data_IF_282727147395
#
_entry.id   IF_282727147395
#
_cell.length_a   1.000
_cell.length_b   1.000
_cell.length_c   1.000
_cell.angle_alpha   90.00
_cell.angle_beta   90.00
_cell.angle_gamma   90.00
#
_symmetry.space_group_name_H-M   'P 1'
#
loop_
_entity.id
_entity.type
_entity.pdbx_description
1 polymer ?
#
# COMPACT_ATOMS: atom_id res chain seq x y z
N UNK A 1 -12.26 -11.66 1.73
CA UNK A 1 -12.95 -10.69 1.05
C UNK A 1 -11.69 -9.87 0.28
N UNK A 2 -12.05 -9.39 -0.74
CA UNK A 2 -10.51 -8.48 -1.62
C UNK A 2 -11.09 -6.77 -1.04
N UNK A 3 -9.89 -6.62 -0.48
CA UNK A 3 -10.21 -5.14 0.27
C UNK A 3 -9.97 -3.95 -0.71
N UNK A 4 -8.73 -4.61 -1.50
CA UNK A 4 -7.95 -3.11 -2.30
C UNK A 4 -7.54 -4.02 -3.92
N UNK A 5 -7.25 -2.92 -5.08
CA UNK A 5 -6.98 -3.19 -6.28
C UNK A 5 -6.19 -2.01 -6.59
N UNK A 6 -5.32 -2.35 -6.87
CA UNK A 6 -4.11 -1.41 -7.75
C UNK A 6 -3.56 -1.91 -9.38
N UNK A 7 -3.36 -0.88 -10.04
CA UNK A 7 -2.51 -1.34 -11.28
C UNK A 7 -1.18 -0.98 -10.70
N UNK A 8 -0.11 -2.16 -11.25
CA UNK A 8 1.54 -1.51 -11.27
C UNK A 8 2.22 -2.59 -12.02
N UNK A 9 2.81 -1.85 -12.71
CA UNK A 9 4.06 -2.34 -14.22
C UNK A 9 2.83 -2.87 -15.61
N UNK A 10 1.33 -2.61 -15.38
CA UNK A 10 0.78 -3.38 -16.37
C UNK A 10 0.09 -4.44 -16.42
N UNK A 11 0.34 -4.95 -14.25
CA UNK A 11 -0.44 -6.18 -14.02
C UNK A 11 -1.67 -5.53 -13.06
N UNK A 12 -2.79 -6.21 -13.37
CA UNK A 12 -3.54 -6.07 -11.86
C UNK A 12 -3.11 -6.69 -10.39
N UNK A 13 -4.04 -6.09 -9.42
CA UNK A 13 -2.88 -6.35 -8.50
C UNK A 13 -4.10 -6.26 -7.29
N UNK A 14 -4.66 -7.53 -6.17
CA UNK A 14 -5.52 -7.02 -5.01
C UNK A 14 -4.77 -7.49 -4.00
N UNK A 15 -5.38 -7.01 -3.15
CA UNK A 15 -5.04 -7.29 -1.50
C UNK A 15 -6.42 -7.76 -0.85
N UNK A 16 -6.33 -8.45 0.32
CA UNK A 16 -7.57 -9.81 0.87
C UNK A 16 -7.03 -10.01 2.23
N UNK A 17 -8.19 -10.26 2.60
CA UNK A 17 -8.84 -10.61 4.28
C UNK A 17 -7.59 -12.03 4.34
N UNK A 18 -7.04 -12.58 3.17
CA UNK A 18 -6.22 -14.14 3.58
C UNK A 18 -4.99 -13.71 3.85
N UNK A 19 -4.34 -12.45 3.60
CA UNK A 19 -3.05 -11.91 4.33
C UNK A 19 -2.58 -11.83 3.25
N UNK A 20 -3.30 -12.14 1.99
CA UNK A 20 -2.08 -12.05 0.62
C UNK A 20 -2.40 -10.87 -0.27
N UNK A 21 -1.59 -10.90 -1.08
CA UNK A 21 -1.86 -10.17 -2.57
C UNK A 21 -1.29 -11.13 -3.53
N UNK A 22 -2.35 -11.12 -4.45
CA UNK A 22 -2.19 -11.76 -5.68
C UNK A 22 -2.07 -10.72 -7.37
N UNK A 23 -1.57 -11.37 -8.51
CA UNK A 23 -1.25 -10.20 -9.17
C UNK A 23 -1.97 -11.34 -10.22
N UNK A 24 -2.30 -10.46 -11.53
CA UNK A 24 -3.01 -10.97 -12.40
C UNK A 24 -3.12 -10.20 -13.67
N UNK A 25 -2.66 -11.09 -14.63
CA UNK A 25 -2.51 -10.93 -16.13
C UNK A 25 -4.25 -10.45 -16.61
N UNK A 26 -4.15 -9.15 -16.57
CA UNK A 26 -5.47 -8.58 -17.33
C UNK A 26 -5.79 -8.95 -19.29
N UNK A 27 -4.92 -9.68 -19.65
CA UNK A 27 -4.77 -10.21 -21.13
C UNK A 27 -5.62 -11.30 -20.82
N UNK A 28 -5.20 -12.07 -19.45
CA UNK A 28 -5.64 -13.74 -19.64
C UNK A 28 -7.15 -14.19 -17.98
N UNK A 29 -6.63 -12.97 -17.52
CA UNK A 29 -7.31 -13.25 -15.87
C UNK A 29 -6.92 -13.99 -15.39
N UNK A 30 -5.66 -14.59 -15.26
CA UNK A 30 -5.17 -15.79 -14.69
C UNK A 30 -4.03 -15.45 -13.20
N UNK A 31 -4.14 -15.73 -12.58
CA UNK A 31 -3.30 -15.15 -11.42
C UNK A 31 -2.01 -15.93 -11.74
N UNK A 32 -0.98 -14.50 -11.78
CA UNK A 32 0.38 -15.29 -12.29
C UNK A 32 0.87 -15.44 -10.91
N UNK A 33 0.89 -14.60 -9.75
CA UNK A 33 1.47 -14.92 -8.72
C UNK A 33 1.10 -14.62 -7.09
N UNK A 34 1.14 -15.35 -6.17
CA UNK A 34 0.91 -15.04 -4.87
C UNK A 34 1.74 -14.62 -3.79
N UNK A 35 1.33 -13.42 -3.56
CA UNK A 35 2.71 -12.58 -2.32
C UNK A 35 2.42 -12.57 -1.46
N UNK A 36 3.22 -13.29 -0.36
CA UNK A 36 3.20 -13.69 1.01
C UNK A 36 4.18 -12.64 1.78
N UNK A 37 3.36 -12.72 3.02
CA UNK A 37 4.64 -11.72 3.91
C UNK A 37 4.13 -10.97 4.69
N UNK A 38 2.90 -10.07 4.64
CA UNK A 38 1.31 -9.88 5.61
C UNK A 38 1.56 -10.84 6.92
N UNK A 39 1.00 -10.14 7.61
CA UNK A 39 0.74 -11.65 9.39
C UNK A 39 -0.75 -11.15 9.17
N UNK A 40 -1.30 -10.00 8.76
CA UNK A 40 -2.85 -10.06 8.99
C UNK A 40 -3.24 -9.52 7.51
N UNK A 41 -4.44 -9.02 7.29
CA UNK A 41 -5.30 -8.40 6.48
C UNK A 41 -4.48 -7.30 5.54
N UNK A 42 -4.89 -7.46 4.02
CA UNK A 42 -4.08 -6.43 3.07
C UNK A 42 -5.21 -5.41 2.72
N UNK A 43 -5.46 -4.13 3.42
CA UNK A 43 -6.14 -3.41 3.48
C UNK A 43 -6.11 -2.27 2.26
N UNK A 44 -4.92 -2.43 1.94
CA UNK A 44 -4.68 -0.84 0.77
C UNK A 44 -3.41 -1.20 0.14
N UNK A 45 -3.89 -0.74 -1.58
CA UNK A 45 -2.63 -0.98 -2.63
C UNK A 45 -2.57 0.18 -3.13
N UNK A 46 -1.25 0.41 -3.44
CA UNK A 46 -0.79 1.69 -4.46
C UNK A 46 0.30 1.43 -4.96
N UNK A 47 0.26 2.32 -6.18
CA UNK A 47 1.92 2.15 -7.21
C UNK A 47 2.26 3.30 -6.72
N UNK A 48 3.84 3.30 -6.48
CA UNK A 48 4.92 4.50 -5.99
C UNK A 48 5.89 4.20 -6.53
N UNK A 49 6.11 5.27 -7.42
CA UNK A 49 7.94 4.67 -7.97
C UNK A 49 8.62 3.73 -8.33
N UNK A 50 7.16 2.94 -9.40
CA UNK A 50 7.44 1.84 -10.37
C UNK A 50 7.54 0.38 -9.10
N UNK A 51 7.15 0.97 -7.91
CA UNK A 51 7.09 -0.32 -7.02
C UNK A 51 5.52 -0.43 -6.51
N UNK A 52 5.26 -1.77 -6.11
CA UNK A 52 3.74 -1.67 -5.49
C UNK A 52 3.78 -1.48 -4.28
N UNK A 53 3.41 -1.09 -3.39
CA UNK A 53 3.05 -0.51 -2.10
C UNK A 53 1.33 -1.05 -1.57
N UNK A 54 1.63 -2.18 -0.12
CA UNK A 54 0.54 -2.40 0.18
C UNK A 54 0.25 -1.89 2.11
N UNK A 55 -0.88 -1.56 2.69
CA UNK A 55 -0.80 -1.50 3.66
C UNK A 55 -2.16 -2.69 4.28
N UNK A 56 -1.58 -2.79 5.63
CA UNK A 56 -2.25 -3.77 6.56
C UNK A 56 -2.73 -3.54 7.41
N UNK A 57 -3.53 -4.66 8.08
CA UNK A 57 -4.12 -4.78 9.55
C UNK A 57 -3.25 -4.68 10.44
N UNK A 58 -1.94 -5.34 9.92
CA UNK A 58 -0.64 -5.46 10.64
C UNK A 58 0.50 -4.25 10.98
N UNK A 59 0.11 -3.51 10.94
CA UNK A 59 0.39 -1.78 11.11
C UNK A 59 1.69 -2.09 9.97
N UNK A 60 1.49 -2.47 9.06
CA UNK A 60 2.70 -2.46 8.12
C UNK A 60 2.99 -2.02 7.27
N UNK A 61 3.43 -0.95 6.63
CA UNK A 61 3.23 -1.19 4.74
C UNK A 61 4.43 -1.83 4.74
N UNK A 62 4.30 -3.10 2.81
CA UNK A 62 5.24 -3.56 2.15
C UNK A 62 5.65 -2.67 0.91
N UNK A 63 6.98 -3.13 0.61
CA UNK A 63 7.26 -2.21 -0.83
C UNK A 63 7.35 -4.08 -1.72
N UNK A 64 6.87 -3.86 -2.86
CA UNK A 64 7.06 -5.03 -3.40
C UNK A 64 7.98 -4.56 -5.02
N UNK A 65 8.74 -5.29 -5.35
CA UNK A 65 9.46 -5.23 -6.61
C UNK A 65 8.68 -5.69 -7.54
N UNK A 66 8.25 -5.03 -8.67
CA UNK A 66 7.29 -5.72 -9.23
C UNK A 66 8.21 -7.02 -10.46
N UNK A 67 8.98 -6.37 -10.68
CA UNK A 67 9.71 -7.61 -11.87
C UNK A 67 10.29 -8.93 -10.91
N UNK A 68 10.51 -8.98 -9.87
CA UNK A 68 10.15 -9.94 -9.44
C UNK A 68 9.22 -10.74 -8.06
N UNK A 69 8.92 -9.95 -7.48
CA UNK A 69 7.45 -9.57 -6.96
C UNK A 69 7.93 -9.88 -5.32
N UNK A 70 9.25 -9.95 -5.03
CA UNK A 70 9.56 -10.03 -3.60
C UNK A 70 9.62 -8.80 -2.84
N UNK A 71 9.07 -9.11 -1.48
CA UNK A 71 9.21 -8.09 -0.50
C UNK A 71 10.91 -7.06 -0.48
N UNK A 72 10.73 -6.17 -0.76
CA UNK A 72 12.33 -5.40 -0.61
C UNK A 72 12.43 -4.36 0.71
N UNK A 73 10.87 -3.84 1.32
CA UNK A 73 11.25 -3.31 2.59
C UNK A 73 9.55 -3.46 3.54
N UNK A 74 9.87 -3.54 4.33
CA UNK A 74 8.78 -3.30 5.64
C UNK A 74 8.84 -1.97 6.17
N UNK A 75 7.86 -1.07 5.66
CA UNK A 75 7.91 0.05 6.40
C UNK A 75 7.06 0.17 7.71
N UNK A 76 7.78 0.64 9.28
CA UNK A 76 6.90 0.31 10.48
C UNK A 76 6.70 1.92 10.55
N UNK A 77 6.31 1.96 11.63
CA UNK A 77 5.91 3.68 12.55
C UNK A 77 4.11 3.37 12.55
N UNK A 78 3.58 3.10 11.80
CA UNK A 78 1.74 2.98 11.93
C UNK A 78 1.77 2.17 13.40
N UNK A 79 1.09 2.52 14.14
CA UNK A 79 0.70 1.96 15.64
C UNK A 79 -0.87 1.01 15.30
N UNK A 80 -1.34 1.62 14.44
CA UNK A 80 -2.66 0.55 14.40
C UNK A 80 -2.94 0.32 12.73
N UNK A 81 -3.61 0.03 12.08
CA UNK A 81 -4.00 -0.75 10.73
C UNK A 81 -3.89 0.23 9.61
N UNK A 82 -3.17 0.11 8.89
CA UNK A 82 -3.44 0.95 7.44
C UNK A 82 -4.00 1.17 6.64
N UNK A 83 -5.40 1.83 6.36
CA UNK A 83 -6.12 1.62 5.73
C UNK A 83 -6.34 2.41 4.03
N UNK A 84 -5.46 3.32 4.00
CA UNK A 84 -5.43 4.16 2.74
C UNK A 84 -3.95 4.37 2.22
N UNK A 85 -4.08 3.81 1.40
CA UNK A 85 -2.49 4.40 0.65
C UNK A 85 -2.69 5.01 -0.43
N UNK A 86 -1.80 6.31 -0.85
CA UNK A 86 -1.85 6.88 -1.94
C UNK A 86 -0.63 7.61 -2.16
N UNK A 87 -0.10 8.06 -3.87
CA UNK A 87 0.50 8.84 -4.27
C UNK A 87 0.49 10.48 -4.07
N UNK A 88 0.88 11.09 -3.53
CA UNK A 88 0.82 12.17 -3.28
C UNK A 88 2.09 13.25 -3.59
N UNK A 89 2.01 14.00 -5.12
CA UNK A 89 3.34 15.01 -5.52
C UNK A 89 4.67 14.06 -5.45
N UNK A 90 4.28 12.67 -5.89
CA UNK A 90 5.56 11.78 -6.16
C UNK A 90 6.11 11.23 -4.59
N UNK A 91 5.54 11.23 -3.63
CA UNK A 91 5.91 10.86 -2.51
C UNK A 91 4.64 9.69 -2.02
N UNK A 92 5.03 8.77 -1.25
CA UNK A 92 4.10 7.81 -1.17
C UNK A 92 3.43 8.32 0.30
N UNK A 93 1.75 8.32 0.91
CA UNK A 93 0.77 8.84 1.77
C UNK A 93 0.72 7.74 2.31
N UNK A 94 0.49 7.25 3.56
CA UNK A 94 -0.41 6.74 4.41
C UNK A 94 -1.76 7.28 5.40
N UNK A 95 -2.36 6.43 5.46
CA UNK A 95 -3.54 6.68 6.86
C UNK A 95 -3.88 5.70 7.69
N UNK A 96 -4.25 5.88 8.55
CA UNK A 96 -4.19 4.57 9.50
C UNK A 96 -5.00 4.89 10.78
N UNK A 97 -5.59 3.81 11.24
CA UNK A 97 -6.21 3.69 12.53
C UNK A 97 -5.76 4.41 14.01
N UNK A 98 -4.63 4.82 13.55
CA UNK A 98 -3.56 5.44 14.64
C UNK A 98 -4.03 7.22 14.68
N UNK A 99 -4.56 7.36 13.54
CA UNK A 99 -5.38 8.71 13.36
C UNK A 99 -4.70 9.76 13.05
N UNK A 100 -3.37 9.23 11.96
CA UNK A 100 -2.08 10.27 11.69
C UNK A 100 -1.97 9.29 10.14
N UNK A 101 -1.35 10.50 9.30
CA UNK A 101 -1.10 10.86 8.06
C UNK A 101 0.60 10.74 8.29
N UNK A 102 0.86 9.64 7.27
CA UNK A 102 2.76 9.43 7.07
C UNK A 102 2.78 9.91 5.67
N UNK A 103 3.54 10.71 5.75
CA UNK A 103 4.38 10.93 3.99
C UNK A 103 5.94 10.06 4.15
N UNK A 104 6.16 9.54 2.74
CA UNK A 104 7.25 8.36 2.94
C UNK A 104 8.28 8.62 1.68
N UNK A 105 9.36 8.97 1.97
CA UNK A 105 10.55 9.12 0.90
C UNK A 105 10.61 7.75 -0.29
N UNK A 106 9.92 7.83 -1.39
CA UNK A 106 10.05 6.42 -2.08
C UNK A 106 11.59 6.18 -2.35
N UNK A 107 12.67 7.03 -2.39
CA UNK A 107 14.05 6.83 -2.85
C UNK A 107 14.84 5.97 -1.29
N UNK A 108 14.53 6.31 -0.14
CA UNK A 108 14.57 5.90 1.12
C UNK A 108 13.54 4.44 2.08
N UNK A 109 12.35 5.58 1.75
CA UNK A 109 11.14 4.65 2.22
C UNK A 109 11.77 4.54 3.77
N UNK A 110 12.20 6.11 4.01
CA UNK A 110 12.22 6.58 5.54
C UNK A 110 10.54 7.30 5.32
N UNK A 111 10.21 7.75 6.69
CA UNK A 111 9.29 8.48 6.58
C UNK A 111 9.66 9.64 7.13
N UNK A 112 9.32 10.96 6.29
CA UNK A 112 9.65 12.27 6.61
C UNK A 112 9.06 13.30 7.18
N UNK A 113 6.85 12.59 7.16
CA UNK A 113 6.91 13.41 7.78
C UNK A 113 5.57 12.88 8.69
N UNK A 114 4.86 13.06 9.99
CA UNK A 114 4.09 12.40 10.88
C UNK A 114 3.17 13.76 10.71
N UNK A 115 1.73 13.85 9.74
CA UNK A 115 0.57 14.94 10.19
C UNK A 115 -0.28 14.27 11.15
N UNK A 116 -0.72 15.51 12.15
CA UNK A 116 -1.54 14.76 12.87
C UNK A 116 -2.88 16.07 12.80
N UNK A 117 -3.88 15.95 13.37
CA UNK A 117 -5.42 16.59 13.58
C UNK A 117 -6.30 16.14 13.07
N UNK A 118 -5.87 14.55 13.07
CA UNK A 118 -7.53 13.88 12.84
C UNK A 118 -8.17 13.59 14.36
N UNK A 119 -8.97 13.14 14.66
CA UNK A 119 -9.24 13.00 15.82
C UNK A 119 -9.97 11.54 16.05
N UNK A 120 -9.58 10.57 14.67
CA UNK A 120 -10.41 9.29 14.52
C UNK A 120 -9.64 8.78 13.26
N UNK A 121 -10.03 7.44 13.04
CA UNK A 121 -9.41 6.47 11.47
C UNK A 121 -9.33 7.32 10.62
N UNK A 122 -8.31 7.68 9.65
CA UNK A 122 -8.11 7.65 8.42
C UNK A 122 -8.03 6.66 7.28
N UNK A 123 -9.36 6.67 7.04
CA UNK A 123 -10.07 5.40 6.07
C UNK A 123 -9.36 5.52 4.37
N UNK A 124 -9.56 7.10 3.61
CA UNK A 124 -9.19 7.36 2.58
C UNK A 124 -8.14 8.54 2.49
N UNK A 125 -7.49 7.78 1.51
CA UNK A 125 -6.96 9.18 1.07
C UNK A 125 -7.35 8.99 -0.76
N UNK A 126 -7.30 10.55 -1.36
CA UNK A 126 -7.27 10.46 -2.61
C UNK A 126 -6.22 11.66 -3.67
N UNK A 127 -5.87 11.01 -4.29
CA UNK A 127 -4.78 12.54 -4.66
C UNK A 127 -5.46 13.52 -5.95
N UNK A 128 -6.18 14.56 -5.63
CA UNK A 128 -6.71 15.27 -6.88
C UNK A 128 -5.05 15.74 -7.35
N UNK A 129 -4.68 15.28 -8.53
CA UNK A 129 -4.05 16.11 -9.90
C UNK A 129 -4.36 17.50 -9.91
N UNK A 130 -4.00 18.27 -9.57
CA UNK A 130 -4.69 19.77 -9.77
C UNK A 130 -4.09 20.27 -11.05
N UNK A 131 -5.21 19.65 -12.49
CA UNK A 131 -5.03 20.42 -13.52
C UNK A 131 -6.15 19.99 -14.50
#
# INVERSE_FOLDING_TARGET
PVYALAECSGQLVSGSYDNTIKVWDPSTWICQQTLQGHTDFVMALAECSGQLVSGSYDNTIKVWDPSTWICQQTLQGHTDVVWALAKCSGQLVSGSGDSTIKVWDPSTWICQQTLQGHTDFVMALAECSGQ
#
